data_IF_084540390014
#
_entry.id   IF_084540390014
#
_cell.length_a   1.000
_cell.length_b   1.000
_cell.length_c   1.000
_cell.angle_alpha   90.00
_cell.angle_beta   90.00
_cell.angle_gamma   90.00
#
_symmetry.space_group_name_H-M   'P 1'
#
loop_
_entity.id
_entity.type
_entity.pdbx_description
1 polymer ?
#
# COMPACT_ATOMS: atom_id res chain seq x y z
N UNK A 1 -8.77 16.73 -14.71
CA UNK A 1 -7.93 15.84 -14.73
C UNK A 1 -8.46 15.04 -13.59
N UNK A 2 -9.04 14.19 -13.77
CA UNK A 2 -8.96 13.21 -11.96
C UNK A 2 -7.54 13.18 -11.42
N UNK A 3 -7.68 13.49 -10.56
CA UNK A 3 -6.36 12.74 -9.21
C UNK A 3 -6.72 11.38 -9.05
N UNK A 4 -5.69 10.89 -8.89
CA UNK A 4 -5.46 9.35 -8.56
C UNK A 4 -6.14 9.49 -7.24
N UNK A 5 -5.79 10.43 -6.42
CA UNK A 5 -6.33 10.55 -4.90
C UNK A 5 -8.03 10.28 -4.85
N UNK A 6 -8.56 10.69 -5.73
CA UNK A 6 -10.08 10.55 -6.16
C UNK A 6 -10.44 9.04 -5.79
N UNK A 7 -9.87 8.12 -5.99
CA UNK A 7 -10.14 6.79 -6.12
C UNK A 7 -9.59 6.10 -4.65
N UNK A 8 -8.56 7.14 -3.36
CA UNK A 8 -8.41 6.77 -2.38
C UNK A 8 -9.64 7.35 -1.26
N UNK A 9 -10.23 6.81 -0.39
CA UNK A 9 -10.74 7.46 0.59
C UNK A 9 -9.75 8.02 1.50
N UNK A 10 -10.44 9.37 1.80
CA UNK A 10 -9.83 9.86 2.64
C UNK A 10 -9.25 9.24 4.07
N UNK A 11 -10.03 8.07 4.75
CA UNK A 11 -9.54 7.59 6.06
C UNK A 11 -8.42 6.73 5.95
N UNK A 12 -8.03 6.43 4.19
CA UNK A 12 -6.82 5.26 3.84
C UNK A 12 -6.00 6.34 3.83
N UNK A 13 -5.94 7.91 3.30
CA UNK A 13 -4.57 8.62 3.27
C UNK A 13 -3.41 8.06 4.57
N UNK A 14 -3.85 7.86 5.37
CA UNK A 14 -3.27 7.67 6.74
C UNK A 14 -1.98 6.33 6.43
N UNK A 15 -2.63 5.28 5.35
CA UNK A 15 -1.77 4.19 5.52
C UNK A 15 -0.81 4.46 4.16
N UNK A 16 -0.86 5.30 3.55
CA UNK A 16 0.37 5.73 2.57
C UNK A 16 1.46 6.55 3.43
N UNK A 17 1.21 7.39 4.24
CA UNK A 17 1.75 8.09 5.48
C UNK A 17 2.72 6.63 6.22
N UNK A 18 2.20 5.81 6.97
CA UNK A 18 2.38 4.34 7.70
C UNK A 18 2.96 3.37 6.21
N UNK A 19 2.93 3.51 5.12
CA UNK A 19 3.05 2.79 4.41
C UNK A 19 4.78 3.26 4.26
N UNK A 20 4.96 4.37 3.89
CA UNK A 20 6.40 5.18 3.42
C UNK A 20 7.14 4.89 4.80
N UNK A 21 6.69 5.29 6.04
CA UNK A 21 7.81 5.10 7.13
C UNK A 21 8.08 4.00 7.48
N UNK A 22 7.14 3.01 7.34
CA UNK A 22 7.69 1.75 7.27
C UNK A 22 8.61 1.36 6.70
N UNK A 23 8.43 1.26 4.96
CA UNK A 23 9.51 1.50 3.78
C UNK A 23 10.71 1.95 4.43
N UNK A 24 10.91 3.29 4.76
CA UNK A 24 11.89 3.71 5.43
C UNK A 24 12.52 2.92 6.51
N UNK A 25 12.29 2.55 7.85
CA UNK A 25 12.22 1.66 8.54
C UNK A 25 12.82 0.40 8.30
N UNK A 26 12.17 -0.21 7.04
CA UNK A 26 12.62 -1.62 6.63
C UNK A 26 14.27 -1.69 5.70
N UNK A 27 14.19 -0.72 5.14
CA UNK A 27 15.13 -0.63 4.63
C UNK A 27 16.34 -0.17 5.55
N UNK A 28 16.18 1.17 6.75
CA UNK A 28 17.62 1.16 7.80
C UNK A 28 17.82 0.21 8.55
N UNK A 29 17.27 -0.87 8.45
CA UNK A 29 17.40 -2.25 8.86
C UNK A 29 18.55 -2.71 8.21
N UNK A 30 18.85 -3.02 7.08
CA UNK A 30 19.73 -3.93 6.04
C UNK A 30 19.70 -5.00 6.55
N UNK A 31 18.97 -5.78 7.20
CA UNK A 31 18.07 -7.22 7.04
C UNK A 31 17.42 -7.85 5.99
N UNK A 32 16.86 -6.90 5.55
CA UNK A 32 15.66 -7.01 4.80
C UNK A 32 16.37 -6.88 3.13
N UNK A 33 16.43 -7.84 2.15
CA UNK A 33 16.68 -7.18 0.46
C UNK A 33 15.67 -6.55 0.39
N UNK A 34 16.37 -5.13 -0.80
CA UNK A 34 15.41 -4.35 -1.35
C UNK A 34 14.44 -4.75 -2.20
N UNK A 35 14.84 -6.32 -2.46
CA UNK A 35 13.26 -6.90 -3.06
C UNK A 35 12.07 -6.83 -2.22
N UNK A 36 12.80 -7.85 -1.33
CA UNK A 36 11.35 -7.72 -1.17
C UNK A 36 10.64 -7.22 0.49
N UNK A 37 11.41 -6.28 0.47
CA UNK A 37 10.46 -4.38 1.10
C UNK A 37 9.67 -4.38 0.20
N UNK A 38 9.63 -4.15 -1.30
CA UNK A 38 8.80 -3.59 -2.45
C UNK A 38 7.19 -3.96 -1.81
N UNK A 39 7.66 -6.09 -2.13
CA UNK A 39 6.28 -6.64 -2.24
C UNK A 39 5.72 -7.10 -0.44
N UNK A 40 6.86 -6.87 0.77
CA UNK A 40 5.90 -6.78 1.70
C UNK A 40 5.06 -5.56 2.09
N UNK A 41 5.68 -4.52 1.75
CA UNK A 41 5.07 -3.07 1.76
C UNK A 41 3.39 -3.23 0.88
N UNK A 42 3.39 -4.24 -0.04
CA UNK A 42 2.54 -4.43 -0.78
C UNK A 42 1.20 -5.11 -0.24
N UNK A 43 1.94 -6.10 0.79
CA UNK A 43 0.82 -6.59 1.02
C UNK A 43 0.14 -5.99 2.23
N UNK A 44 1.13 -5.44 3.05
CA UNK A 44 0.74 -4.94 4.11
C UNK A 44 -0.45 -3.73 3.94
N UNK A 45 -0.45 -3.11 2.60
CA UNK A 45 -1.15 -1.80 2.25
C UNK A 45 -2.30 -2.41 2.04
N UNK A 46 -2.21 -3.45 1.33
CA UNK A 46 -3.74 -4.32 0.75
C UNK A 46 -4.66 -4.76 2.12
N UNK A 47 -3.98 -5.26 3.25
CA UNK A 47 -4.25 -6.10 4.20
C UNK A 47 -5.08 -5.19 4.87
N UNK A 48 -4.13 -4.14 5.63
CA UNK A 48 -4.69 -2.82 6.48
C UNK A 48 -5.90 -1.96 5.69
N UNK A 49 -5.42 -2.21 4.05
CA UNK A 49 -6.69 -1.45 3.38
C UNK A 49 -8.17 -2.13 3.36
N UNK A 50 -8.35 -2.98 3.22
CA UNK A 50 -9.27 -4.19 3.45
C UNK A 50 -9.76 -4.14 5.05
N UNK A 51 -8.92 -4.54 6.07
CA UNK A 51 -9.39 -4.52 7.73
C UNK A 51 -10.15 -3.06 7.52
N UNK A 52 -9.50 -1.65 7.11
CA UNK A 52 -10.36 -0.20 7.40
C UNK A 52 -11.05 0.04 6.62
N UNK A 53 -11.66 -0.52 5.29
CA UNK A 53 -12.99 -0.80 4.90
C UNK A 53 -13.80 -2.22 5.35
N UNK A 54 -13.52 -3.12 6.02
CA UNK A 54 -14.23 -3.39 6.54
C UNK A 54 -14.82 -2.86 8.08
N UNK A 55 -13.94 -1.97 8.80
CA UNK A 55 -14.00 -1.13 10.06
C UNK A 55 -15.24 -0.27 9.72
N UNK A 56 -14.85 0.49 8.54
CA UNK A 56 -15.75 1.45 7.76
C UNK A 56 -16.88 0.95 7.07
N UNK A 57 -17.39 0.01 7.09
CA UNK A 57 -18.52 -0.42 6.72
C UNK A 57 -19.32 -1.31 7.82
N UNK A 58 -18.88 -1.23 9.05
CA UNK A 58 -19.08 -1.56 10.58
C UNK A 58 -19.19 -3.15 10.48
N UNK A 59 -17.82 -3.41 10.41
CA UNK A 59 -18.23 -5.36 9.99
C UNK A 59 -19.18 -5.86 8.97
N UNK A 60 -19.10 -5.10 7.87
CA UNK A 60 -20.01 -5.97 6.43
C UNK A 60 -18.97 -6.86 6.18
N UNK A 61 -18.77 -7.79 5.34
CA UNK A 61 -17.62 -8.24 4.48
C UNK A 61 -18.68 -8.70 3.66
N UNK A 62 -18.72 -7.94 2.14
CA UNK A 62 -19.01 -8.35 1.06
C UNK A 62 -17.85 -8.12 -0.04
N UNK A 63 -18.41 -8.66 -1.15
CA UNK A 63 -17.24 -8.81 -1.92
C UNK A 63 -16.65 -7.05 -2.59
N UNK A 64 -17.52 -6.30 -2.67
CA UNK A 64 -17.59 -4.95 -3.09
C UNK A 64 -16.65 -4.52 -1.86
N UNK A 65 -16.82 -4.49 -0.61
CA UNK A 65 -15.66 -4.05 0.46
C UNK A 65 -14.78 -4.31 0.35
N UNK A 66 -14.41 -5.94 -0.06
CA UNK A 66 -13.04 -6.12 -0.06
C UNK A 66 -12.29 -6.23 -1.26
N UNK A 67 -13.15 -6.01 -2.38
CA UNK A 67 -12.20 -5.69 -3.85
C UNK A 67 -12.04 -4.35 -3.70
N UNK A 68 -13.07 -3.56 -3.48
CA UNK A 68 -12.11 -1.93 -3.14
C UNK A 68 -11.70 -2.14 -2.10
N UNK A 69 -10.72 -2.27 -0.98
CA UNK A 69 -10.13 -2.25 0.12
C UNK A 69 -8.43 -2.56 -0.56
N UNK A 70 -8.97 -3.65 -1.66
CA UNK A 70 -7.59 -4.46 -2.58
C UNK A 70 -7.23 -3.25 -3.39
N UNK A 71 -7.65 -2.57 -4.36
CA UNK A 71 -7.27 -2.43 -4.97
C UNK A 71 -7.01 -0.51 -4.23
N UNK A 72 -7.04 -0.18 -3.02
CA UNK A 72 -7.43 0.90 -2.79
C UNK A 72 -5.91 1.22 -1.97
N UNK A 73 -5.82 -0.37 -1.40
CA UNK A 73 -4.26 -1.35 -0.86
C UNK A 73 -3.09 -0.62 -1.71
N UNK A 74 -3.24 -1.28 -2.74
CA UNK A 74 -2.66 -1.24 -4.24
C UNK A 74 -2.37 0.45 -4.67
N UNK A 75 -2.82 0.86 -4.37
CA UNK A 75 -3.28 2.21 -4.90
C UNK A 75 -1.98 3.07 -3.50
N UNK A 76 -2.53 3.26 -2.51
CA UNK A 76 -2.03 3.73 -1.48
C UNK A 76 -0.28 2.63 -0.95
N UNK A 77 -0.35 1.75 -1.26
CA UNK A 77 1.41 1.11 -1.55
C UNK A 77 1.91 1.97 -2.63
N UNK A 78 1.26 2.50 -3.96
CA UNK A 78 1.90 2.59 -5.19
C UNK A 78 2.28 4.20 -5.58
N UNK A 79 1.13 4.89 -4.57
CA UNK A 79 1.76 6.75 -4.00
C UNK A 79 2.62 6.38 -2.89
N UNK A 80 2.67 5.77 -1.61
CA UNK A 80 3.43 5.61 -1.15
C UNK A 80 5.15 5.49 -1.35
N UNK A 81 5.36 4.39 -1.86
CA UNK A 81 6.81 3.79 -2.64
C UNK A 81 6.86 3.05 -3.09
N UNK A 82 5.53 2.07 -4.05
CA UNK A 82 5.51 1.26 -5.20
C UNK A 82 5.86 1.95 -6.22
N UNK A 83 5.55 3.04 -6.87
CA UNK A 83 6.47 3.62 -8.11
C UNK A 83 7.35 3.61 -7.72
N UNK A 84 8.19 4.29 -7.39
CA UNK A 84 9.67 4.37 -6.66
C UNK A 84 10.24 3.56 -6.95
N UNK A 85 9.92 2.62 -5.75
CA UNK A 85 11.10 1.14 -5.49
C UNK A 85 10.59 0.08 -6.74
N UNK A 86 9.50 0.22 -7.18
CA UNK A 86 9.49 -0.94 -8.13
C UNK A 86 10.47 -0.68 -9.62
N UNK A 87 10.07 0.71 -10.17
CA UNK A 87 11.58 1.02 -11.25
C UNK A 87 12.35 1.23 -10.90
N UNK A 88 13.02 1.67 -9.50
CA UNK A 88 14.33 1.16 -9.26
C UNK A 88 15.03 -0.24 -9.02
N UNK A 89 14.01 -1.53 -8.69
CA UNK A 89 14.31 -2.53 -8.80
C UNK A 89 13.99 -3.54 -10.06
N UNK A 90 13.37 -2.55 -11.44
CA UNK A 90 13.01 -3.31 -12.75
C UNK A 90 14.69 -2.62 -13.39
N UNK A 91 15.10 -1.88 -12.66
CA UNK A 91 16.56 -0.80 -13.43
C UNK A 91 17.89 -1.59 -12.91
N UNK A 92 17.69 -2.49 -11.19
CA UNK A 92 18.69 -3.03 -11.12
C UNK A 92 19.07 -4.18 -11.55
N UNK A 93 19.65 -4.87 -12.76
CA UNK A 93 19.94 -5.83 -12.67
C UNK A 93 20.81 -6.35 -11.96
N UNK A 94 20.23 -7.56 -10.79
CA UNK A 94 21.01 -8.31 -10.49
C UNK A 94 22.26 -9.45 -11.11
#
# INVERSE_FOLDING_TARGET
MENLLTFIPEFLLIVIVVIYVFGAFLKGLKVVPDKYIVSILMLLGITVAVLLNIINAQYKVSLDVIVNGVLQGILCWGVAVGINQTSKQLNKNE
#
